data_IF_332788796346
#
_entry.id   IF_332788796346
#
_cell.length_a   1.000
_cell.length_b   1.000
_cell.length_c   1.000
_cell.angle_alpha   90.00
_cell.angle_beta   90.00
_cell.angle_gamma   90.00
#
_symmetry.space_group_name_H-M   'P 1'
#
loop_
_entity.id
_entity.type
_entity.pdbx_description
1 polymer ?
#
# COMPACT_ATOMS: atom_id res chain seq x y z
N UNK A 1 -20.24 17.02 1.86
CA UNK A 1 -18.98 18.37 2.47
C UNK A 1 -19.20 18.07 3.80
N UNK A 2 -18.12 18.00 4.31
CA UNK A 2 -17.83 18.18 6.54
C UNK A 2 -17.73 19.62 6.11
N UNK A 3 -18.17 19.53 7.61
CA UNK A 3 -18.31 21.28 7.57
C UNK A 3 -16.93 21.80 8.52
N UNK A 4 -16.11 21.19 9.22
CA UNK A 4 -14.97 21.09 10.14
C UNK A 4 -14.18 19.65 9.79
N UNK A 5 -13.09 20.18 10.58
CA UNK A 5 -11.51 19.46 10.52
C UNK A 5 -11.85 18.09 11.62
N UNK A 6 -12.51 18.31 12.50
CA UNK A 6 -12.86 17.05 12.92
C UNK A 6 -13.88 15.90 12.49
N UNK A 7 -14.96 16.08 12.26
CA UNK A 7 -16.06 15.84 11.31
C UNK A 7 -15.49 14.95 10.11
N UNK A 8 -14.50 15.71 9.23
CA UNK A 8 -13.85 14.79 8.28
C UNK A 8 -12.71 13.69 9.13
N UNK A 9 -12.26 13.66 10.17
CA UNK A 9 -11.20 12.60 10.72
C UNK A 9 -11.96 11.62 11.30
N UNK A 10 -12.97 11.71 12.08
CA UNK A 10 -14.28 11.02 12.41
C UNK A 10 -14.62 10.35 11.21
N UNK A 11 -15.11 10.63 9.99
CA UNK A 11 -15.47 10.27 8.93
C UNK A 11 -14.50 8.92 8.19
N UNK A 12 -13.22 9.55 7.93
CA UNK A 12 -11.91 8.57 7.72
C UNK A 12 -12.10 7.46 8.72
N UNK A 13 -12.20 8.10 9.96
CA UNK A 13 -11.85 6.68 11.20
C UNK A 13 -12.82 5.50 10.80
N UNK A 14 -14.32 6.15 10.51
CA UNK A 14 -15.31 5.24 10.41
C UNK A 14 -14.98 4.15 9.60
N UNK A 15 -14.89 4.90 8.37
CA UNK A 15 -14.45 4.30 7.06
C UNK A 15 -12.99 3.62 7.00
N UNK A 16 -12.03 3.77 7.92
CA UNK A 16 -11.13 2.61 7.94
C UNK A 16 -11.08 1.13 8.72
N UNK A 17 -12.22 1.70 10.02
CA UNK A 17 -12.68 0.65 10.78
C UNK A 17 -13.46 -0.26 9.83
N UNK A 18 -14.67 -0.12 9.08
CA UNK A 18 -15.63 -0.96 8.53
C UNK A 18 -14.98 -1.25 7.15
N UNK A 19 -13.58 -0.59 6.45
CA UNK A 19 -13.36 -1.70 4.99
C UNK A 19 -12.52 -2.22 5.52
N UNK A 20 -13.28 -3.91 5.06
CA UNK A 20 -12.20 -4.80 5.17
C UNK A 20 -11.51 -5.01 4.22
N UNK A 21 -9.93 -5.80 4.76
CA UNK A 21 -8.67 -5.53 4.07
C UNK A 21 -9.16 -6.62 2.74
N UNK A 22 -9.95 -7.36 2.31
CA UNK A 22 -10.22 -7.55 0.75
C UNK A 22 -10.91 -7.16 0.02
N UNK A 23 -11.99 -6.30 0.80
CA UNK A 23 -12.49 -5.36 0.05
C UNK A 23 -11.14 -3.95 -0.42
N UNK A 24 -10.42 -3.53 0.43
CA UNK A 24 -9.39 -2.66 0.49
C UNK A 24 -8.29 -2.81 -0.31
N UNK A 25 -8.34 -4.15 -0.86
CA UNK A 25 -7.36 -4.80 -1.65
C UNK A 25 -7.65 -5.81 -3.15
N UNK A 26 -8.75 -5.47 -3.15
CA UNK A 26 -9.68 -5.79 -4.66
C UNK A 26 -8.71 -5.93 -5.54
N UNK A 27 -8.83 -6.43 -6.56
CA UNK A 27 -7.99 -6.93 -7.67
C UNK A 27 -6.64 -6.65 -7.65
N UNK A 28 -5.87 -6.05 -6.42
CA UNK A 28 -4.54 -5.80 -5.90
C UNK A 28 -3.73 -7.16 -6.07
N UNK A 29 -2.23 -8.11 -5.94
CA UNK A 29 -1.91 -8.93 -5.40
C UNK A 29 -1.68 -9.36 -4.10
N UNK A 30 -2.17 -10.61 -3.12
CA UNK A 30 -2.35 -10.94 -2.32
C UNK A 30 -1.57 -10.48 -1.05
N UNK A 31 -0.17 -10.42 -1.76
CA UNK A 31 0.64 -9.77 -1.19
C UNK A 31 0.91 -8.56 -0.34
N UNK A 32 0.05 -7.45 -1.16
CA UNK A 32 -0.50 -6.32 -0.16
C UNK A 32 -1.34 -6.38 1.07
N UNK A 33 -2.33 -7.61 0.75
CA UNK A 33 -3.58 -7.32 1.71
C UNK A 33 -2.48 -8.24 3.08
N UNK A 34 -1.55 -9.36 2.57
CA UNK A 34 -0.45 -9.53 3.75
C UNK A 34 0.03 -9.02 4.56
N UNK A 35 0.63 -8.02 3.57
CA UNK A 35 1.84 -6.77 4.30
C UNK A 35 0.47 -5.88 4.95
N UNK A 36 -0.82 -5.40 4.57
CA UNK A 36 -1.82 -4.66 5.63
C UNK A 36 -1.85 -5.11 6.51
N UNK A 37 -1.84 -6.83 6.54
CA UNK A 37 -2.66 -7.53 7.87
C UNK A 37 -1.47 -7.76 8.84
N UNK A 38 -0.49 -7.91 8.67
CA UNK A 38 0.37 -8.08 9.00
C UNK A 38 1.00 -6.73 10.14
N UNK A 39 0.77 -5.38 9.76
CA UNK A 39 0.59 -4.27 10.24
C UNK A 39 -0.23 -3.90 10.98
N UNK A 40 -0.74 -5.03 11.04
CA UNK A 40 -2.27 -4.13 11.83
C UNK A 40 -2.06 -4.74 13.26
N UNK A 41 -1.76 -6.22 12.89
CA UNK A 41 -1.51 -6.99 14.07
C UNK A 41 0.01 -6.61 14.85
N UNK A 42 0.78 -6.11 14.69
CA UNK A 42 2.20 -5.44 15.06
C UNK A 42 1.54 -4.85 16.74
N UNK A 43 2.54 -5.41 17.79
CA UNK A 43 2.10 -4.49 19.04
C UNK A 43 2.30 -3.24 18.87
N UNK A 44 2.01 -2.94 20.15
CA UNK A 44 2.97 -1.28 20.27
C UNK A 44 3.86 -0.63 20.42
N UNK A 45 4.50 -1.75 20.71
CA UNK A 45 6.41 -1.80 21.33
C UNK A 45 7.10 -2.98 20.42
N UNK A 46 6.25 -3.45 19.52
CA UNK A 46 6.83 -4.61 18.65
C UNK A 46 7.64 -4.25 17.63
N UNK A 47 9.19 -4.82 16.51
CA UNK A 47 9.68 -4.14 16.00
C UNK A 47 9.05 -4.74 14.50
N UNK A 48 9.00 -4.09 13.92
CA UNK A 48 8.29 -4.86 12.89
C UNK A 48 9.27 -5.79 12.08
N UNK A 49 8.98 -6.90 11.27
CA UNK A 49 10.07 -7.67 10.65
C UNK A 49 9.73 -7.39 9.14
N UNK A 50 11.30 -6.09 8.98
CA UNK A 50 11.29 -5.58 7.47
C UNK A 50 11.50 -6.33 6.38
N UNK A 51 12.44 -7.50 6.91
CA UNK A 51 12.73 -8.10 5.78
C UNK A 51 11.44 -8.86 5.27
N UNK A 52 10.99 -9.42 6.23
CA UNK A 52 9.52 -10.00 5.56
C UNK A 52 8.92 -9.25 4.81
N UNK A 53 8.28 -8.24 5.42
CA UNK A 53 7.61 -6.98 4.43
C UNK A 53 8.44 -6.56 3.41
N UNK A 54 9.42 -6.81 3.16
CA UNK A 54 10.28 -6.46 2.14
C UNK A 54 9.80 -7.81 0.96
N UNK A 55 10.42 -8.97 1.19
CA UNK A 55 9.92 -9.96 0.87
C UNK A 55 8.70 -9.98 -0.01
N UNK A 56 7.70 -9.56 0.87
CA UNK A 56 5.95 -9.63 -0.05
C UNK A 56 5.96 -8.92 -1.09
N UNK A 57 6.50 -7.76 -0.60
CA UNK A 57 6.76 -6.72 -2.02
C UNK A 57 7.63 -7.29 -3.23
N UNK A 58 8.42 -7.81 -3.16
CA UNK A 58 9.80 -8.56 -3.97
C UNK A 58 8.93 -9.74 -4.66
N UNK A 59 8.05 -10.67 -4.34
CA UNK A 59 6.69 -11.03 -4.62
C UNK A 59 6.34 -10.74 -5.68
N UNK A 60 5.46 -9.28 -5.46
CA UNK A 60 4.48 -8.70 -6.23
C UNK A 60 5.23 -8.59 -8.21
N UNK A 61 6.89 -7.95 -7.60
CA UNK A 61 7.06 -8.05 -8.81
C UNK A 61 7.88 -8.56 -9.85
N UNK A 62 8.10 -10.04 -8.89
CA UNK A 62 8.50 -11.02 -9.55
C UNK A 62 7.73 -11.98 -10.31
N UNK A 63 6.60 -11.68 -9.94
CA UNK A 63 5.30 -12.61 -10.41
C UNK A 63 4.83 -11.55 -11.50
N UNK A 64 4.74 -10.49 -11.23
CA UNK A 64 4.70 -9.69 -12.43
C UNK A 64 5.58 -9.46 -13.54
N UNK A 65 6.60 -9.82 -13.55
CA UNK A 65 7.49 -10.02 -14.41
C UNK A 65 8.14 -8.92 -14.64
N UNK A 66 7.99 -7.49 -13.64
CA UNK A 66 8.35 -6.05 -13.62
C UNK A 66 10.09 -6.01 -13.44
N UNK A 67 11.11 -5.34 -13.85
CA UNK A 67 12.52 -5.50 -13.79
C UNK A 67 12.68 -4.69 -12.60
N UNK A 68 13.48 -4.74 -11.82
CA UNK A 68 14.02 -3.38 -11.09
C UNK A 68 15.29 -2.64 -12.01
N UNK A 69 14.98 -2.27 -12.69
CA UNK A 69 16.02 -1.23 -13.22
C UNK A 69 15.90 0.37 -12.39
N UNK A 70 15.13 0.72 -11.87
CA UNK A 70 15.38 1.63 -11.23
C UNK A 70 14.03 3.28 -12.49
N UNK A 71 14.00 2.11 -13.37
CA UNK A 71 13.17 3.42 -14.11
C UNK A 71 11.43 2.85 -13.92
N UNK A 72 11.03 4.53 -12.98
CA UNK A 72 9.96 4.74 -12.93
C UNK A 72 9.03 5.72 -13.57
N UNK A 73 7.31 5.75 -13.06
CA UNK A 73 6.37 7.19 -14.20
C UNK A 73 7.08 7.99 -14.68
N UNK A 74 7.51 8.56 -13.36
CA UNK A 74 8.22 9.98 -13.64
C UNK A 74 9.51 10.10 -14.00
N UNK A 75 10.10 8.93 -14.52
CA UNK A 75 11.16 9.35 -15.68
C UNK A 75 10.78 9.15 -16.80
N UNK A 76 10.35 8.28 -17.24
CA UNK A 76 9.19 7.96 -18.61
C UNK A 76 8.30 9.22 -18.93
N UNK A 77 7.73 9.69 -17.63
CA UNK A 77 7.24 11.32 -18.57
C UNK A 77 7.77 11.93 -18.63
N UNK A 78 9.34 12.46 -18.37
CA UNK A 78 10.10 13.33 -18.15
C UNK A 78 10.82 13.14 -20.04
N UNK A 79 11.12 11.87 -19.93
CA UNK A 79 11.77 11.20 -21.36
C UNK A 79 10.56 11.47 -22.52
N UNK A 80 9.08 11.32 -22.60
CA UNK A 80 8.48 11.55 -23.57
C UNK A 80 7.67 13.58 -23.84
N UNK A 81 8.04 14.10 -22.21
CA UNK A 81 7.49 15.33 -22.70
C UNK A 81 8.36 15.50 -22.94
N UNK A 82 9.96 15.22 -23.39
CA UNK A 82 10.97 16.18 -24.34
C UNK A 82 11.14 15.64 -25.69
N UNK A 83 10.38 14.58 -26.22
CA UNK A 83 9.38 14.68 -27.59
C UNK A 83 8.68 15.69 -27.63
#
# INVERSE_FOLDING_TARGET
KCKNKKEKQEKIYEIKLHTHMENLCLNLPKEFQELLMYTRQLGFAEEPNYFYLFSLIKQVYQTMNIKNDYIYDWIINKSIKKL
#
